data_IF_975551307290
#
_entry.id   IF_975551307290
#
_cell.length_a   1.000
_cell.length_b   1.000
_cell.length_c   1.000
_cell.angle_alpha   90.00
_cell.angle_beta   90.00
_cell.angle_gamma   90.00
#
_symmetry.space_group_name_H-M   'P 1'
#
loop_
_entity.id
_entity.type
_entity.pdbx_description
1 polymer ?
#
# COMPACT_ATOMS: atom_id res chain seq x y z
N UNK A 1 0.24 16.35 -16.48
CA UNK A 1 -0.86 16.15 -16.87
C UNK A 1 -2.05 16.32 -16.36
N UNK A 2 -3.07 17.14 -16.39
CA UNK A 2 -4.54 17.34 -15.36
C UNK A 2 -5.47 16.43 -16.26
N UNK A 3 -5.93 15.21 -15.72
CA UNK A 3 -7.46 15.14 -16.76
C UNK A 3 -8.78 15.69 -15.36
N UNK A 4 -9.84 16.09 -15.90
CA UNK A 4 -10.73 16.41 -15.55
C UNK A 4 -12.10 16.36 -16.21
N UNK A 5 -13.18 15.73 -15.16
CA UNK A 5 -14.55 15.76 -15.97
C UNK A 5 -15.14 14.11 -16.01
N UNK A 6 -16.33 14.36 -16.27
CA UNK A 6 -17.29 12.85 -16.16
C UNK A 6 -17.23 12.48 -17.47
N UNK A 7 -16.32 13.05 -17.89
CA UNK A 7 -16.52 12.62 -19.62
C UNK A 7 -15.73 11.11 -20.08
N UNK A 8 -16.76 10.49 -20.26
CA UNK A 8 -15.64 9.33 -20.66
C UNK A 8 -14.56 8.78 -21.18
N UNK A 9 -13.29 8.68 -20.42
CA UNK A 9 -11.82 8.93 -20.46
C UNK A 9 -11.78 8.37 -22.20
N UNK A 10 -12.74 7.49 -22.73
CA UNK A 10 -12.24 6.35 -24.05
C UNK A 10 -12.54 8.06 -25.09
N UNK A 11 -13.13 9.02 -24.49
CA UNK A 11 -13.08 9.73 -26.08
C UNK A 11 -11.68 10.52 -25.59
N UNK A 12 -10.87 10.67 -24.82
CA UNK A 12 -9.85 11.24 -24.47
C UNK A 12 -8.37 10.63 -25.03
N UNK A 13 -8.37 8.99 -24.98
CA UNK A 13 -7.89 8.02 -25.26
C UNK A 13 -7.69 7.64 -26.31
N UNK A 14 -9.02 7.96 -27.28
CA UNK A 14 -8.61 7.65 -28.65
C UNK A 14 -8.05 8.27 -29.53
N UNK A 15 -7.41 9.91 -29.13
CA UNK A 15 -6.18 10.59 -30.00
C UNK A 15 -4.73 9.62 -29.64
N UNK A 16 -4.03 9.70 -30.59
CA UNK A 16 -3.11 8.91 -30.01
C UNK A 16 -1.96 10.08 -29.59
N UNK A 17 -1.76 11.38 -29.92
CA UNK A 17 -1.77 12.61 -29.28
C UNK A 17 -1.94 12.94 -27.63
N UNK A 18 -2.85 12.06 -27.10
CA UNK A 18 -2.97 12.47 -25.92
C UNK A 18 -2.21 11.15 -25.26
N UNK A 19 -2.40 10.03 -25.91
CA UNK A 19 -1.61 8.83 -25.15
C UNK A 19 0.06 8.79 -25.06
N UNK A 20 0.28 9.65 -26.33
CA UNK A 20 1.63 9.91 -26.07
C UNK A 20 2.05 10.92 -24.99
N UNK A 21 1.43 11.95 -24.59
CA UNK A 21 1.55 12.83 -23.77
C UNK A 21 1.50 12.22 -22.46
N UNK A 22 0.27 11.72 -22.28
CA UNK A 22 0.07 10.50 -20.99
C UNK A 22 1.70 9.25 -20.83
N UNK A 23 2.44 9.09 -21.77
CA UNK A 23 3.56 8.41 -21.95
C UNK A 23 5.32 9.27 -21.39
N UNK A 24 4.79 10.58 -21.34
CA UNK A 24 5.71 11.45 -21.10
C UNK A 24 5.52 12.41 -19.94
N UNK A 25 4.45 12.03 -19.57
CA UNK A 25 4.03 12.94 -17.99
C UNK A 25 5.05 12.31 -16.88
N UNK A 26 5.22 13.41 -16.32
CA UNK A 26 5.71 12.99 -14.90
C UNK A 26 4.66 12.84 -13.21
N UNK A 27 3.84 14.26 -13.65
CA UNK A 27 2.92 14.58 -12.88
C UNK A 27 1.36 14.24 -13.17
N UNK A 28 0.90 13.32 -12.94
CA UNK A 28 -0.79 13.01 -13.37
C UNK A 28 -1.77 13.13 -12.39
N UNK A 29 -2.44 14.23 -12.92
CA UNK A 29 -3.73 14.00 -11.93
C UNK A 29 -5.26 13.60 -12.37
N UNK A 30 -5.84 13.05 -11.99
CA UNK A 30 -7.10 12.34 -12.34
C UNK A 30 -7.98 12.68 -11.67
N UNK A 31 -9.41 13.66 -11.90
CA UNK A 31 -10.27 14.21 -11.16
C UNK A 31 -11.71 13.77 -11.70
N UNK A 32 -12.45 13.29 -10.78
CA UNK A 32 -13.86 12.27 -10.88
C UNK A 32 -14.15 11.86 -12.30
N UNK A 33 -13.29 11.19 -12.56
CA UNK A 33 -13.26 10.78 -14.08
C UNK A 33 -14.08 9.16 -14.23
N UNK A 34 -14.95 9.09 -15.63
CA UNK A 34 -15.80 7.44 -15.31
C UNK A 34 -15.27 6.96 -16.66
N UNK A 35 -15.51 5.90 -16.97
CA UNK A 35 -14.92 4.91 -18.02
C UNK A 35 -13.83 4.25 -17.62
N UNK A 36 -13.20 4.17 -16.34
CA UNK A 36 -12.12 4.08 -15.85
C UNK A 36 -12.13 2.78 -14.99
N UNK A 37 -11.64 1.49 -15.18
CA UNK A 37 -11.31 0.25 -14.16
C UNK A 37 -10.24 0.05 -13.56
N UNK A 38 -9.13 -0.05 -14.29
CA UNK A 38 -8.22 -0.28 -14.27
C UNK A 38 -7.08 1.04 -14.90
N UNK A 39 -6.39 1.92 -14.11
CA UNK A 39 -5.62 2.86 -14.30
C UNK A 39 -4.41 2.84 -16.09
N UNK A 40 -3.49 1.76 -15.14
CA UNK A 40 -2.33 1.04 -15.68
C UNK A 40 -2.62 0.85 -17.18
N UNK A 41 -3.78 -0.46 -17.16
CA UNK A 41 -4.09 -0.66 -18.58
C UNK A 41 -5.02 0.15 -19.11
N UNK A 42 -5.85 0.68 -18.89
CA UNK A 42 -6.70 1.48 -19.47
C UNK A 42 -6.12 2.92 -20.23
N UNK A 43 -5.12 3.34 -19.63
CA UNK A 43 -4.77 4.89 -19.68
C UNK A 43 -3.44 4.88 -20.25
N UNK A 44 -2.10 3.58 -19.97
CA UNK A 44 -0.63 3.16 -20.52
C UNK A 44 -0.72 2.15 -21.46
N UNK A 45 -1.95 1.95 -21.96
CA UNK A 45 -2.01 0.41 -22.96
C UNK A 45 -0.93 -0.82 -22.03
N UNK A 46 -1.12 -0.46 -20.56
CA UNK A 46 -0.38 -1.90 -19.92
C UNK A 46 1.44 -1.66 -19.77
N UNK A 47 2.01 -0.45 -19.87
CA UNK A 47 3.11 -0.17 -20.24
C UNK A 47 3.48 0.33 -18.88
N UNK A 48 2.81 0.88 -17.58
CA UNK A 48 3.36 0.59 -16.69
C UNK A 48 3.92 2.50 -15.87
N UNK A 49 3.80 3.29 -16.65
CA UNK A 49 4.09 4.57 -16.54
C UNK A 49 5.03 4.76 -16.31
N UNK A 50 6.66 4.72 -17.51
CA UNK A 50 7.72 4.69 -17.13
C UNK A 50 8.25 5.84 -16.45
N UNK A 51 7.85 6.75 -16.75
CA UNK A 51 8.41 7.93 -16.43
C UNK A 51 7.52 8.84 -15.06
N UNK A 52 6.36 8.61 -14.62
CA UNK A 52 5.65 9.32 -13.98
C UNK A 52 6.19 9.28 -12.56
N UNK A 53 6.27 10.35 -11.97
CA UNK A 53 6.43 10.59 -10.86
C UNK A 53 6.17 11.03 -9.40
N UNK A 54 4.58 11.39 -9.96
CA UNK A 54 3.17 11.59 -8.67
C UNK A 54 2.20 11.35 -9.50
N UNK A 55 1.35 10.46 -8.83
CA UNK A 55 0.25 10.21 -9.58
C UNK A 55 -0.87 10.47 -8.20
N UNK A 56 -1.92 11.53 -8.75
CA UNK A 56 -2.89 12.14 -8.50
C UNK A 56 -4.11 11.40 -8.49
N UNK A 57 -4.97 10.51 -7.98
CA UNK A 57 -6.83 10.16 -8.31
C UNK A 57 -7.73 10.55 -7.26
N UNK A 58 -8.35 11.25 -7.52
CA UNK A 58 -9.30 11.74 -6.46
C UNK A 58 -10.79 11.96 -7.47
N UNK A 59 -11.48 11.06 -6.24
CA UNK A 59 -13.65 11.10 -6.88
C UNK A 59 -13.62 10.38 -7.89
N UNK A 60 -12.32 9.27 -8.50
CA UNK A 60 -12.97 8.50 -9.59
C UNK A 60 -13.47 7.16 -8.95
N UNK A 61 -14.75 7.00 -9.12
CA UNK A 61 -15.40 6.19 -8.23
C UNK A 61 -15.75 4.51 -9.04
N UNK A 62 -15.37 4.45 -10.54
CA UNK A 62 -14.81 3.74 -11.03
C UNK A 62 -14.16 2.51 -10.97
N UNK A 63 -12.76 3.44 -10.91
CA UNK A 63 -11.69 2.36 -10.37
C UNK A 63 -11.62 1.35 -9.25
N UNK A 64 -11.27 0.26 -9.76
CA UNK A 64 -11.03 -0.93 -9.29
C UNK A 64 -9.58 -1.32 -8.34
N UNK A 65 -9.14 -0.56 -9.43
CA UNK A 65 -7.75 -1.31 -9.20
C UNK A 65 -6.55 0.01 -10.05
N UNK A 66 -5.45 0.28 -9.56
CA UNK A 66 -4.97 1.05 -9.98
C UNK A 66 -3.75 0.60 -11.39
N UNK A 67 -3.26 -0.92 -10.76
CA UNK A 67 -2.31 -1.59 -11.23
C UNK A 67 -3.12 -2.92 -11.24
N UNK A 68 -3.94 -3.25 -12.50
CA UNK A 68 -4.52 -4.83 -12.90
C UNK A 68 -4.20 -5.84 -13.32
N UNK A 69 -4.20 -6.89 -13.78
CA UNK A 69 -3.75 -7.91 -13.87
C UNK A 69 -3.10 -7.49 -15.72
N UNK A 70 -1.91 -7.39 -15.82
CA UNK A 70 -0.91 -7.61 -16.38
C UNK A 70 -0.84 -8.85 -17.09
N UNK A 71 -1.10 -8.98 -18.44
CA UNK A 71 -1.85 -10.22 -18.83
C UNK A 71 0.31 -9.89 -19.75
N UNK A 72 1.09 -10.81 -19.11
CA UNK A 72 2.46 -11.69 -19.79
C UNK A 72 3.14 -10.71 -20.65
N UNK A 73 3.60 -9.98 -19.46
CA UNK A 73 5.72 -9.79 -20.31
C UNK A 73 6.12 -8.85 -19.33
N UNK A 74 6.93 -9.13 -18.40
CA UNK A 74 8.47 -7.76 -18.08
C UNK A 74 8.00 -6.20 -17.68
N UNK A 75 7.02 -5.80 -17.53
CA UNK A 75 6.84 -4.38 -17.43
C UNK A 75 7.04 -4.16 -15.99
N UNK A 76 7.96 -2.84 -15.52
CA UNK A 76 8.45 -2.43 -14.80
C UNK A 76 7.12 -1.35 -14.44
N UNK A 77 6.45 -1.18 -13.62
CA UNK A 77 5.15 0.00 -13.24
C UNK A 77 5.69 0.36 -12.05
N UNK A 78 5.41 1.60 -12.62
CA UNK A 78 5.83 3.31 -12.19
C UNK A 78 7.05 2.94 -10.97
N UNK A 79 8.56 2.75 -11.95
CA UNK A 79 10.22 2.55 -11.69
C UNK A 79 10.04 3.49 -10.90
N UNK A 80 9.84 5.06 -11.19
CA UNK A 80 10.06 6.49 -10.79
C UNK A 80 8.98 7.10 -9.85
N UNK A 81 7.95 6.57 -9.54
CA UNK A 81 6.84 7.00 -9.09
C UNK A 81 6.74 6.98 -7.68
N UNK A 82 7.49 8.63 -7.21
CA UNK A 82 8.11 9.10 -5.73
C UNK A 82 6.24 8.99 -4.44
N UNK A 83 5.44 9.91 -5.29
CA UNK A 83 4.26 9.64 -4.18
C UNK A 83 2.70 8.97 -5.27
N UNK A 84 2.24 8.70 -4.35
CA UNK A 84 0.96 8.03 -4.87
C UNK A 84 -0.49 8.59 -4.07
N UNK A 85 -1.36 9.28 -4.40
CA UNK A 85 -2.51 10.14 -3.59
C UNK A 85 -3.61 9.21 -4.56
N UNK A 86 -4.78 8.44 -3.56
CA UNK A 86 -5.47 7.99 -3.50
C UNK A 86 -6.50 8.40 -2.88
N UNK A 87 -7.62 9.50 -2.86
CA UNK A 87 -8.54 10.02 -2.40
C UNK A 87 -9.95 10.08 -2.92
N UNK A 88 -10.55 9.15 -1.94
CA UNK A 88 -12.13 8.84 -2.34
C UNK A 88 -12.95 7.84 -3.69
N UNK A 89 -11.75 7.11 -3.65
CA UNK A 89 -12.11 5.87 -4.58
C UNK A 89 -12.77 5.01 -4.13
N UNK A 90 -14.44 5.08 -4.46
CA UNK A 90 -15.36 4.45 -3.80
C UNK A 90 -15.49 3.17 -3.88
N UNK A 91 -15.02 2.33 -5.23
CA UNK A 91 -14.83 0.83 -5.28
C UNK A 91 -13.16 0.77 -5.61
N UNK A 92 -12.41 1.13 -5.34
CA UNK A 92 -10.85 0.66 -5.32
C UNK A 92 -10.75 -0.25 -4.17
N UNK A 93 -10.76 -1.69 -4.32
CA UNK A 93 -10.32 -2.90 -3.91
C UNK A 93 -8.96 -2.92 -3.69
N UNK A 94 -7.53 -2.94 -4.70
CA UNK A 94 -6.74 -3.00 -4.54
C UNK A 94 -5.78 -2.02 -5.38
N UNK A 95 -4.71 -1.37 -4.66
CA UNK A 95 -3.35 -0.95 -5.26
C UNK A 95 -2.56 -1.42 -6.77
N UNK A 96 -2.18 -2.80 -6.08
CA UNK A 96 -1.67 -3.65 -7.28
C UNK A 96 -2.48 -4.78 -7.22
N UNK A 97 -3.13 -4.92 -8.47
CA UNK A 97 -3.49 -6.75 -8.74
C UNK A 97 -2.67 -7.75 -8.65
N UNK A 98 -1.73 -7.48 -9.75
CA UNK A 98 -0.85 -8.55 -10.20
C UNK A 98 0.03 -8.86 -9.35
N UNK A 99 1.42 -10.00 -9.21
CA UNK A 99 2.00 -10.83 -8.90
C UNK A 99 3.03 -9.67 -9.55
N UNK A 100 3.85 -9.24 -8.99
CA UNK A 100 5.01 -8.44 -9.41
C UNK A 100 6.51 -9.54 -9.33
N UNK A 101 6.88 -9.89 -10.77
CA UNK A 101 8.00 -10.90 -10.72
C UNK A 101 9.32 -9.85 -11.25
N UNK A 102 10.35 -9.41 -11.01
CA UNK A 102 11.25 -8.88 -11.35
C UNK A 102 11.31 -7.73 -11.15
N UNK A 103 12.42 -6.91 -10.24
CA UNK A 103 12.72 -5.92 -9.38
C UNK A 103 13.22 -4.42 -9.77
N UNK A 104 11.98 -3.72 -10.14
CA UNK A 104 12.34 -2.24 -10.06
C UNK A 104 10.73 -1.24 -10.28
N UNK A 105 9.80 -2.13 -9.79
CA UNK A 105 8.28 -1.68 -9.64
C UNK A 105 7.85 -0.99 -8.30
N UNK A 106 7.74 0.33 -8.87
CA UNK A 106 7.58 1.41 -7.30
C UNK A 106 8.96 1.28 -6.41
N UNK A 107 9.52 1.09 -6.86
CA UNK A 107 11.45 1.44 -6.16
C UNK A 107 11.61 2.66 -5.55
N UNK A 108 11.00 4.10 -6.43
CA UNK A 108 11.31 4.96 -5.77
C UNK A 108 10.04 5.45 -5.49
N UNK A 109 9.08 4.60 -4.39
CA UNK A 109 7.91 5.21 -4.30
C UNK A 109 8.52 5.75 -2.48
N UNK A 110 8.58 6.76 -2.45
CA UNK A 110 8.58 7.53 -0.87
C UNK A 110 7.31 7.87 -0.04
N UNK A 111 6.26 8.54 -0.77
CA UNK A 111 4.95 8.81 -0.14
C UNK A 111 3.90 8.60 -0.62
N UNK A 112 3.07 7.53 0.13
CA UNK A 112 1.41 6.83 -0.12
C UNK A 112 0.40 8.05 1.20
N UNK A 113 -0.34 8.56 -0.07
CA UNK A 113 -1.79 9.07 0.63
C UNK A 113 -2.91 8.30 0.11
N UNK A 114 -3.37 7.84 1.11
CA UNK A 114 -5.16 7.00 1.00
C UNK A 114 -5.74 7.52 1.72
N UNK A 115 -7.27 8.62 1.32
CA UNK A 115 -8.31 9.04 2.03
C UNK A 115 -9.58 8.18 1.79
N UNK A 116 -10.11 7.61 2.82
CA UNK A 116 -11.55 7.10 2.02
C UNK A 116 -11.48 6.54 1.09
N UNK A 117 -11.38 5.40 0.99
CA UNK A 117 -11.27 4.00 -0.29
C UNK A 117 -12.19 3.11 0.78
N UNK A 118 -13.30 2.98 0.59
CA UNK A 118 -14.06 2.33 1.70
C UNK A 118 -13.96 0.70 1.44
N UNK A 119 -13.55 0.46 -0.21
CA UNK A 119 -13.48 -1.31 -0.61
C UNK A 119 -11.92 -1.83 -0.27
N UNK A 120 -10.82 -0.75 -0.14
CA UNK A 120 -9.44 -1.33 0.25
C UNK A 120 -9.46 -2.10 1.33
N UNK A 121 -9.15 -3.25 1.01
CA UNK A 121 -9.00 -4.41 1.94
C UNK A 121 -7.10 -4.40 2.57
N UNK A 122 -6.56 -4.42 1.75
CA UNK A 122 -5.07 -4.18 1.85
C UNK A 122 -4.67 -2.84 1.47
N UNK A 123 -3.31 -2.39 2.03
CA UNK A 123 -2.62 -1.16 1.46
C UNK A 123 -1.59 -1.86 -0.05
N UNK A 124 -0.90 -2.44 0.59
CA UNK A 124 -0.25 -3.08 -0.58
C UNK A 124 0.20 -4.58 -0.52
N UNK A 125 0.14 -5.48 -1.24
CA UNK A 125 0.12 -6.57 -1.94
C UNK A 125 1.69 -7.11 -1.51
N UNK A 126 1.86 -8.26 -1.18
CA UNK A 126 3.28 -8.78 -0.75
C UNK A 126 4.24 -8.38 -1.65
N UNK A 127 4.11 -8.73 -2.76
CA UNK A 127 5.00 -8.72 -3.78
C UNK A 127 5.31 -7.13 -3.83
N UNK A 128 4.49 -5.90 -3.99
CA UNK A 128 4.52 -4.91 -4.10
C UNK A 128 5.47 -4.24 -2.84
N UNK A 129 4.96 -4.78 -2.09
CA UNK A 129 5.65 -4.37 -0.38
C UNK A 129 7.25 -4.63 -0.11
N UNK A 130 7.63 -5.84 -1.28
CA UNK A 130 8.82 -5.90 -0.80
C UNK A 130 9.62 -5.16 -1.62
N UNK A 131 9.24 -4.27 -2.55
CA UNK A 131 9.68 -3.17 -3.18
C UNK A 131 9.87 -1.94 -3.14
N UNK A 132 8.94 -1.54 -1.84
CA UNK A 132 9.17 -0.29 -1.22
C UNK A 132 10.08 0.14 -0.34
N UNK A 133 11.05 0.08 -0.81
CA UNK A 133 12.94 -0.11 -0.04
C UNK A 133 12.42 1.66 0.23
N UNK A 134 12.08 2.42 -0.81
CA UNK A 134 12.32 3.92 -0.36
C UNK A 134 11.29 4.25 0.68
N UNK A 135 10.21 3.96 0.84
CA UNK A 135 9.13 4.52 1.23
C UNK A 135 9.57 5.20 2.84
N UNK A 136 8.81 6.36 3.12
CA UNK A 136 9.56 7.36 3.96
C UNK A 136 7.95 7.54 4.81
N UNK A 137 7.00 7.80 4.13
CA UNK A 137 5.52 8.28 4.79
C UNK A 137 4.41 7.63 4.20
N UNK A 138 3.67 6.93 5.26
CA UNK A 138 2.19 6.31 5.05
C UNK A 138 1.62 7.27 5.75
N UNK A 139 0.23 7.38 5.08
CA UNK A 139 -0.63 8.42 5.87
C UNK A 139 -2.20 7.49 5.12
N UNK A 140 -3.21 6.64 6.23
CA UNK A 140 -4.49 6.02 5.71
C UNK A 140 -5.42 6.67 6.85
N UNK A 141 -6.35 7.47 6.09
CA UNK A 141 -7.54 7.90 6.72
C UNK A 141 -9.24 7.26 5.97
N UNK A 142 -9.68 6.97 7.31
CA UNK A 142 -11.47 6.24 6.40
C UNK A 142 -11.33 5.46 5.72
N UNK A 143 -10.02 4.75 5.93
CA UNK A 143 -10.49 2.86 5.05
C UNK A 143 -11.29 1.88 5.22
N UNK A 144 -11.89 1.68 5.81
CA UNK A 144 -13.27 1.17 6.68
C UNK A 144 -13.54 -0.03 5.98
N UNK A 145 -12.51 -1.11 5.23
CA UNK A 145 -12.15 -2.31 5.19
C UNK A 145 -11.23 -2.83 5.31
N UNK A 146 -10.05 -1.85 5.37
CA UNK A 146 -8.91 -2.11 5.75
C UNK A 146 -8.37 -3.29 6.87
N UNK A 147 -8.17 -4.28 6.64
CA UNK A 147 -7.61 -5.25 7.23
C UNK A 147 -6.43 -5.43 7.99
N UNK A 148 -5.34 -5.06 7.00
CA UNK A 148 -3.85 -4.71 7.56
C UNK A 148 -3.26 -4.37 6.45
N UNK A 149 -1.93 -3.62 6.90
CA UNK A 149 -1.55 -3.31 5.96
C UNK A 149 -0.84 -3.88 4.23
N UNK A 150 -0.66 -5.12 4.88
CA UNK A 150 -0.03 -5.80 3.91
C UNK A 150 -0.76 -7.39 3.58
N UNK A 151 -0.81 -7.56 2.41
CA UNK A 151 -2.23 -8.86 1.64
C UNK A 151 -1.18 -9.59 1.01
N UNK A 152 -1.77 -10.60 0.70
CA UNK A 152 -1.64 -11.80 -0.11
C UNK A 152 -1.89 -11.10 -2.00
N UNK A 153 -0.75 -11.73 -2.87
CA UNK A 153 -1.03 -10.94 -4.11
C UNK A 153 -2.68 -12.22 -4.21
N UNK A 154 -3.16 -11.71 -5.34
CA UNK A 154 -4.20 -11.82 -5.83
C UNK A 154 -4.54 -13.23 -6.96
N UNK A 155 -3.01 -13.14 -7.26
CA UNK A 155 -2.72 -14.13 -8.55
C UNK A 155 -2.25 -15.47 -8.02
N UNK A 156 -3.01 -16.38 -7.23
CA UNK A 156 -2.59 -18.06 -7.81
C UNK A 156 -3.25 -19.10 -8.20
N UNK A 157 -3.37 -19.68 -8.82
CA UNK A 157 -4.63 -20.32 -9.50
C UNK A 157 -4.43 -21.55 -8.29
N UNK A 158 -5.57 -22.54 -8.26
CA UNK A 158 -5.82 -23.36 -7.93
C UNK A 158 -4.58 -24.33 -7.76
N UNK A 159 -4.28 -24.37 -6.49
CA UNK A 159 -4.40 -26.33 -5.49
C UNK A 159 -4.92 -26.23 -4.28
N UNK A 160 -5.60 -27.38 -3.76
CA UNK A 160 -5.98 -27.44 -2.74
C UNK A 160 -5.05 -27.61 -1.96
N UNK A 161 -4.78 -26.61 -0.61
CA UNK A 161 -3.99 -26.76 0.60
C UNK A 161 -3.56 -25.16 0.93
N UNK A 162 -4.22 -24.68 2.28
CA UNK A 162 -4.01 -23.23 2.35
C UNK A 162 -2.78 -22.83 2.38
N UNK A 163 -2.49 -21.53 2.56
CA UNK A 163 -1.57 -20.51 2.72
C UNK A 163 -0.47 -21.18 2.11
N UNK A 164 0.08 -21.31 0.75
CA UNK A 164 1.57 -21.37 0.39
C UNK A 164 2.68 -21.39 1.06
N UNK A 165 3.20 -22.13 2.07
CA UNK A 165 4.27 -21.50 2.89
C UNK A 165 5.55 -20.33 1.73
N UNK A 166 5.24 -19.60 3.01
CA UNK A 166 6.60 -18.73 2.39
C UNK A 166 8.04 -19.34 2.80
N UNK A 167 8.97 -19.68 1.75
CA UNK A 167 9.77 -19.69 1.91
C UNK A 167 10.76 -18.85 3.02
N UNK A 168 11.00 -19.03 4.10
CA UNK A 168 10.85 -18.45 5.65
C UNK A 168 12.60 -17.60 5.48
N UNK A 169 13.46 -17.70 4.31
CA UNK A 169 14.85 -17.06 4.30
C UNK A 169 15.08 -16.14 3.28
N UNK A 170 14.60 -15.95 1.95
CA UNK A 170 15.09 -15.27 1.43
C UNK A 170 13.94 -13.86 0.84
N UNK A 171 12.79 -14.04 1.85
CA UNK A 171 10.93 -13.28 1.36
C UNK A 171 11.17 -12.53 2.60
N UNK A 172 12.03 -11.56 3.13
CA UNK A 172 11.73 -10.88 4.40
C UNK A 172 11.01 -9.44 3.35
N UNK A 173 10.19 -8.85 4.11
CA UNK A 173 9.61 -7.63 3.48
C UNK A 173 10.10 -6.44 4.68
N UNK A 174 10.78 -5.90 4.38
CA UNK A 174 10.80 -4.62 5.45
C UNK A 174 10.81 -2.92 4.90
N UNK A 175 10.48 -2.18 5.28
CA UNK A 175 10.32 -0.71 5.16
C UNK A 175 11.88 0.25 5.86
N UNK A 176 13.08 0.07 4.95
CA UNK A 176 14.16 0.38 6.03
C UNK A 176 14.23 2.20 5.69
N UNK A 177 13.11 2.66 5.57
CA UNK A 177 13.67 4.09 5.12
C UNK A 177 12.08 4.45 5.81
N UNK A 178 11.17 3.36 6.30
CA UNK A 178 9.99 4.71 6.79
C UNK A 178 10.19 5.36 8.23
N UNK A 179 9.85 6.45 8.04
CA UNK A 179 9.78 7.44 9.13
C UNK A 179 8.36 7.77 9.73
N UNK A 180 7.58 7.89 9.06
CA UNK A 180 6.21 8.81 9.55
C UNK A 180 5.52 7.70 9.24
N UNK A 181 4.40 7.29 10.14
CA UNK A 181 3.10 6.31 9.92
C UNK A 181 1.90 6.80 10.68
N UNK A 182 0.88 7.72 9.78
CA UNK A 182 -0.16 8.04 10.03
C UNK A 182 -1.41 6.98 9.94
N UNK A 183 -2.02 6.66 10.97
CA UNK A 183 -3.41 5.87 10.57
C UNK A 183 -4.44 6.37 11.48
N UNK A 184 -5.77 6.97 10.68
CA UNK A 184 -6.82 7.41 11.80
C UNK A 184 -8.02 6.80 10.61
N UNK A 185 -9.10 6.77 11.58
CA UNK A 185 -10.48 6.13 11.32
C UNK A 185 -10.08 4.84 10.70
N UNK A 186 -9.62 3.88 11.43
CA UNK A 186 -9.67 2.17 10.33
C UNK A 186 -10.31 1.42 11.57
N UNK A 187 -11.56 1.66 10.98
CA UNK A 187 -12.78 0.73 11.45
C UNK A 187 -12.46 -0.92 11.54
N UNK A 188 -11.78 -1.59 10.86
CA UNK A 188 -11.86 -2.67 10.49
C UNK A 188 -10.32 -3.17 10.63
N UNK A 189 -8.99 -2.38 10.80
CA UNK A 189 -7.71 -2.46 10.90
C UNK A 189 -7.70 -3.44 12.65
N UNK A 190 -7.33 -5.09 12.28
CA UNK A 190 -7.10 -5.30 13.87
C UNK A 190 -5.39 -5.83 14.57
N UNK A 191 -4.64 -5.61 12.86
CA UNK A 191 -3.26 -6.14 12.90
C UNK A 191 -2.94 -5.09 11.89
N UNK A 192 -1.44 -4.16 11.82
CA UNK A 192 -0.97 -3.75 10.90
C UNK A 192 0.15 -4.48 10.06
N UNK A 193 0.43 -5.42 10.46
CA UNK A 193 1.44 -6.65 10.29
C UNK A 193 1.02 -8.20 9.86
N UNK A 194 1.81 -8.65 9.40
CA UNK A 194 1.08 -10.32 9.68
C UNK A 194 2.19 -10.94 10.24
N UNK A 195 1.29 -12.01 10.77
CA UNK A 195 2.41 -12.73 12.00
C UNK A 195 3.66 -13.46 11.44
N UNK A 196 3.83 -13.43 10.03
CA UNK A 196 5.22 -13.68 10.07
C UNK A 196 6.25 -12.39 9.60
N UNK A 197 5.63 -10.78 9.56
CA UNK A 197 7.05 -10.00 10.11
C UNK A 197 7.44 -10.17 11.59
N UNK A 198 7.55 -11.07 11.80
CA UNK A 198 8.36 -10.41 13.43
C UNK A 198 9.58 -10.82 13.45
N UNK A 199 10.37 -10.26 12.44
CA UNK A 199 11.48 -9.92 12.11
C UNK A 199 12.13 -8.73 12.97
N UNK A 200 13.19 -8.42 13.30
CA UNK A 200 13.50 -7.09 14.13
C UNK A 200 14.07 -6.26 13.17
N UNK A 201 13.63 -5.98 12.01
CA UNK A 201 14.14 -4.51 10.67
C UNK A 201 12.73 -4.05 10.57
N UNK A 202 11.52 -4.49 10.60
CA UNK A 202 10.84 -4.20 9.78
C UNK A 202 10.57 -3.11 9.31
N UNK A 203 10.84 -1.60 10.12
CA UNK A 203 10.27 -0.16 10.25
C UNK A 203 11.05 0.21 11.02
N UNK A 204 12.79 -0.02 11.48
CA UNK A 204 14.18 0.67 12.11
C UNK A 204 14.12 2.78 12.33
N UNK A 205 13.82 3.02 11.38
CA UNK A 205 13.94 4.39 11.10
C UNK A 205 12.58 5.36 11.00
N UNK A 206 11.07 4.25 11.80
CA UNK A 206 10.16 5.46 12.33
C UNK A 206 10.34 6.22 13.62
N UNK A 207 10.53 7.73 12.88
CA UNK A 207 10.11 8.46 13.84
C UNK A 207 8.75 9.16 14.40
N UNK A 208 8.04 9.06 13.75
CA UNK A 208 6.68 9.73 13.77
C UNK A 208 6.01 8.70 13.38
N UNK A 209 4.77 8.35 14.86
CA UNK A 209 3.43 7.37 14.57
C UNK A 209 2.63 8.20 15.25
N UNK A 210 1.29 7.96 14.43
CA UNK A 210 0.10 8.58 15.00
C UNK A 210 -1.36 8.00 14.87
N UNK A 211 -1.46 7.37 15.93
CA UNK A 211 -2.87 6.66 15.21
C UNK A 211 -3.88 6.75 16.00
N UNK A 212 -5.27 7.42 15.51
CA UNK A 212 -6.44 8.01 15.77
C UNK A 212 -7.48 7.04 15.70
N UNK A 213 -8.38 6.74 16.51
CA UNK A 213 -9.80 6.17 16.15
C UNK A 213 -9.89 4.84 15.46
N UNK A 214 -8.46 4.03 15.54
CA UNK A 214 -8.13 2.72 14.90
C UNK A 214 -9.18 1.63 16.30
N UNK A 215 -10.11 1.90 16.31
CA UNK A 215 -10.69 0.86 17.51
C UNK A 215 -10.49 -0.68 17.59
N UNK A 216 -10.82 -1.04 16.45
CA UNK A 216 -10.18 -2.75 16.62
C UNK A 216 -8.71 -3.15 16.54
N UNK A 217 -7.77 -2.37 16.83
CA UNK A 217 -6.60 -2.13 17.00
C UNK A 217 -5.95 -2.86 18.08
N UNK A 218 -5.35 -3.91 18.06
CA UNK A 218 -5.44 -4.54 19.66
C UNK A 218 -3.53 -4.01 20.44
N UNK A 219 -2.83 -4.13 19.06
CA UNK A 219 -1.74 -4.18 19.19
C UNK A 219 -1.07 -3.62 17.87
N UNK A 220 0.36 -2.60 17.56
CA UNK A 220 0.59 -2.14 16.72
C UNK A 220 2.18 -2.30 16.33
N UNK A 221 2.85 -3.39 17.46
CA UNK A 221 4.34 -3.92 16.91
C UNK A 221 4.44 -5.15 18.08
N UNK A 222 4.98 -6.05 17.63
CA UNK A 222 5.82 -7.04 17.87
C UNK A 222 6.63 -6.52 19.30
N UNK A 223 7.56 -7.61 20.65
CA UNK A 223 8.27 -7.52 20.86
C UNK A 223 9.45 -6.69 19.97
N UNK A 224 9.96 -7.95 19.37
CA UNK A 224 10.98 -7.42 18.50
C UNK A 224 11.24 -6.32 17.63
N UNK A 225 10.07 -5.97 16.83
CA UNK A 225 9.54 -4.77 16.29
C UNK A 225 10.33 -3.28 17.35
N UNK A 226 9.67 -3.61 18.16
CA UNK A 226 9.79 -2.21 19.18
C UNK A 226 10.69 -2.06 20.04
N UNK A 227 11.70 -3.30 20.23
CA UNK A 227 13.09 -3.40 20.52
C UNK A 227 14.10 -2.33 19.51
N UNK A 228 13.60 -2.65 17.52
CA UNK A 228 14.33 -2.14 16.89
C UNK A 228 13.87 -0.25 16.84
N UNK A 229 12.82 0.50 17.04
CA UNK A 229 12.53 1.42 17.33
C UNK A 229 13.12 2.77 17.94
N UNK A 230 14.48 2.16 17.87
CA UNK A 230 15.72 3.33 18.31
C UNK A 230 15.02 4.80 18.23
N UNK A 231 14.70 4.94 17.03
CA UNK A 231 14.58 6.65 16.26
C UNK A 231 13.19 7.01 16.28
N UNK A 232 12.57 6.10 17.31
CA UNK A 232 11.02 6.76 17.41
C UNK A 232 11.01 7.87 18.60
N UNK A 233 10.43 9.05 18.14
CA UNK A 233 10.26 10.68 18.72
C UNK A 233 9.44 10.63 19.08
N UNK A 234 7.90 10.26 18.79
CA UNK A 234 6.77 10.87 18.49
C UNK A 234 5.81 10.04 18.19
N UNK A 235 5.46 9.04 19.43
CA UNK A 235 4.33 8.12 19.28
C UNK A 235 2.64 9.05 20.21
N UNK A 236 1.75 8.72 19.00
CA UNK A 236 0.66 9.46 19.60
C UNK A 236 -0.64 8.60 19.27
N UNK A 237 -1.53 8.16 20.25
CA UNK A 237 -2.79 7.40 19.98
C UNK A 237 -3.82 8.06 21.00
N UNK A 238 -4.97 8.32 20.02
CA UNK A 238 -5.82 8.98 20.36
C UNK A 238 -6.95 8.39 20.03
N UNK A 239 -8.15 8.20 20.91
CA UNK A 239 -9.13 7.46 21.14
C UNK A 239 -9.50 6.05 20.53
N UNK A 240 -8.28 5.32 20.66
CA UNK A 240 -8.34 3.49 20.30
C UNK A 240 -8.94 2.71 21.47
N UNK A 241 -9.90 2.41 21.12
CA UNK A 241 -10.22 2.03 22.70
C UNK A 241 -10.51 0.74 23.35
N UNK A 242 -10.03 -0.80 22.04
CA UNK A 242 -9.74 -1.62 21.91
C UNK A 242 -8.48 -1.80 21.97
N UNK A 243 -7.59 -0.69 22.18
CA UNK A 243 -5.90 -1.18 21.79
C UNK A 243 -6.24 -1.99 23.37
N UNK A 244 -4.69 -3.28 23.77
CA UNK A 244 -5.01 -3.58 24.49
C UNK A 244 -3.40 -3.33 24.90
N UNK A 245 -2.66 -2.88 24.35
CA UNK A 245 -1.21 -2.53 24.59
C UNK A 245 -0.64 -1.97 23.08
N UNK A 246 0.62 -1.24 23.30
CA UNK A 246 1.28 -0.81 22.20
C UNK A 246 2.04 -1.89 21.24
N UNK A 247 3.06 -2.57 22.42
CA UNK A 247 3.18 -3.78 22.19
C UNK A 247 3.12 -5.29 22.29
N UNK A 248 2.62 -5.81 21.42
CA UNK A 248 2.24 -7.38 21.70
C UNK A 248 3.81 -7.98 22.63
N UNK A 249 3.78 -8.63 24.14
CA UNK A 249 4.14 -9.32 24.63
C UNK A 249 4.00 -11.01 24.79
N UNK A 250 2.89 -11.38 24.02
CA UNK A 250 2.44 -12.96 24.56
C UNK A 250 3.17 -13.90 24.01
N UNK A 251 3.96 -13.89 23.16
CA UNK A 251 5.68 -14.69 22.72
C UNK A 251 6.29 -14.90 23.71
N UNK A 252 6.56 -14.21 24.78
CA UNK A 252 7.70 -14.00 25.72
C UNK A 252 8.15 -15.16 26.82
N UNK A 253 6.42 -15.64 27.72
CA UNK A 253 6.26 -16.51 28.20
C UNK A 253 6.98 -18.02 28.46
N UNK A 254 7.83 -17.86 27.65
CA UNK A 254 8.33 -19.02 27.89
C UNK A 254 10.11 -18.98 28.71
N UNK A 255 10.19 -17.60 28.72
CA UNK A 255 11.58 -17.46 29.31
C UNK A 255 11.88 -16.71 30.39
N UNK A 256 11.19 -17.50 31.58
CA UNK A 256 11.21 -16.50 33.14
C UNK A 256 12.24 -17.56 33.71
N UNK A 257 13.30 -17.29 34.53
CA UNK A 257 14.12 -17.88 35.47
C UNK A 257 15.18 -18.82 34.81
N UNK A 258 16.07 -17.99 34.96
CA UNK A 258 17.50 -18.40 35.49
C UNK A 258 18.25 -17.08 36.07
N UNK A 259 18.58 -17.18 37.08
CA UNK A 259 19.08 -16.09 37.95
C UNK A 259 20.96 -16.28 37.68
#
# INVERSE_FOLDING_TARGET
>A
MVLKGPEKVSLLLGNDGTKMLLKRTEDLRLYSLTGVQNVVHELDDGEGFPRLQHLHVTGCSEILHIVGSVRRVRCEVFPLLESLDLINLTNLETICYSQLREDQSFSNLRIIYVYSCPKLKYLFSFSMAKNLLGLQKVEVVNCNKLKMMIGPDMEKPTTTQGFTEINAEDDQVTFPRLEELELVSLTNIKKLWPDQFQGMYCCQNLTKVTVTRCCPLKYMFSYSMANSLGQLRHLEIINCWSMEGIVNTTGLGGRDEFK
#
